data_IF_014802748880
#
_entry.id   IF_014802748880
#
_cell.length_a   1.000
_cell.length_b   1.000
_cell.length_c   1.000
_cell.angle_alpha   90.00
_cell.angle_beta   90.00
_cell.angle_gamma   90.00
#
_symmetry.space_group_name_H-M   'P 1'
#
loop_
_entity.id
_entity.type
_entity.pdbx_description
1 polymer ?
#
# COMPACT_ATOMS: atom_id res chain seq x y z
N UNK A 1 13.38 7.88 -31.66
CA UNK A 1 13.60 6.50 -30.88
C UNK A 1 13.23 7.13 -29.93
N UNK A 2 11.56 6.29 -29.17
CA UNK A 2 11.67 7.16 -27.54
C UNK A 2 12.78 6.02 -26.29
N UNK A 3 13.23 6.83 -26.22
CA UNK A 3 14.02 6.34 -24.97
C UNK A 3 13.57 5.07 -23.84
N UNK A 4 13.62 4.44 -23.75
CA UNK A 4 13.04 3.25 -23.14
C UNK A 4 13.67 3.85 -21.68
N UNK A 5 13.22 4.59 -21.00
CA UNK A 5 13.12 4.87 -19.66
C UNK A 5 12.77 3.83 -18.76
N UNK A 6 14.30 3.35 -18.15
CA UNK A 6 14.21 2.34 -17.11
C UNK A 6 13.20 2.61 -16.12
N UNK A 7 12.63 1.43 -15.77
CA UNK A 7 12.52 1.74 -14.82
C UNK A 7 12.44 2.06 -13.72
N UNK A 8 14.15 1.88 -13.18
CA UNK A 8 14.76 2.29 -12.06
C UNK A 8 14.88 3.84 -12.15
N UNK A 9 14.91 4.48 -13.29
CA UNK A 9 15.10 5.63 -14.20
C UNK A 9 13.46 6.67 -13.36
N UNK A 10 12.87 6.08 -14.29
CA UNK A 10 11.59 6.86 -13.60
C UNK A 10 11.21 6.36 -12.38
N UNK A 11 11.45 5.77 -11.25
CA UNK A 11 11.22 5.60 -9.95
C UNK A 11 12.52 6.98 -9.56
N UNK A 12 13.07 6.66 -10.03
CA UNK A 12 14.41 7.71 -9.28
C UNK A 12 13.83 8.98 -9.79
N UNK A 13 13.25 9.14 -10.48
CA UNK A 13 12.67 10.82 -11.39
C UNK A 13 11.62 11.53 -10.00
N UNK A 14 10.41 10.37 -10.00
CA UNK A 14 9.43 9.98 -9.12
C UNK A 14 9.45 10.56 -7.99
N UNK A 15 10.84 9.62 -7.13
CA UNK A 15 10.88 9.88 -5.85
C UNK A 15 11.79 10.98 -5.38
N UNK A 16 12.60 11.20 -6.01
CA UNK A 16 14.17 12.24 -6.03
C UNK A 16 13.94 13.93 -6.31
N UNK A 17 13.10 13.52 -7.79
CA UNK A 17 13.36 15.11 -8.89
C UNK A 17 12.40 15.66 -9.17
N UNK A 18 10.94 14.99 -8.69
CA UNK A 18 9.74 15.26 -9.05
C UNK A 18 8.71 15.88 -7.63
N UNK A 19 8.51 17.36 -7.49
CA UNK A 19 7.75 17.48 -6.56
C UNK A 19 6.68 16.80 -6.71
N UNK A 20 5.70 17.36 -4.92
CA UNK A 20 4.25 16.50 -4.57
C UNK A 20 3.49 17.06 -5.97
N UNK A 21 3.12 18.17 -6.54
CA UNK A 21 2.24 17.85 -7.48
C UNK A 21 2.62 17.66 -8.52
N UNK A 22 3.88 17.38 -9.24
CA UNK A 22 4.42 16.22 -10.19
C UNK A 22 3.69 15.18 -9.95
N UNK A 23 3.96 14.40 -8.99
CA UNK A 23 4.05 13.19 -8.31
C UNK A 23 2.51 12.58 -8.63
N UNK A 24 2.14 13.91 -7.78
CA UNK A 24 0.27 13.55 -8.10
C UNK A 24 -0.58 13.23 -9.06
N UNK A 25 0.08 14.57 -10.22
CA UNK A 25 -0.62 14.68 -11.70
C UNK A 25 -0.24 12.82 -12.32
N UNK A 26 0.93 12.38 -12.26
CA UNK A 26 1.51 10.94 -12.62
C UNK A 26 0.91 10.18 -12.10
N UNK A 27 0.58 9.79 -11.04
CA UNK A 27 -0.14 8.80 -10.11
C UNK A 27 -1.54 9.33 -10.96
N UNK A 28 -2.35 10.12 -10.85
CA UNK A 28 -3.49 10.37 -11.24
C UNK A 28 -3.91 9.76 -13.06
N UNK A 29 -2.81 10.37 -13.58
CA UNK A 29 -2.91 9.80 -14.87
C UNK A 29 -2.47 8.47 -14.89
N UNK A 30 -1.84 8.05 -14.42
CA UNK A 30 -1.38 6.28 -14.50
C UNK A 30 -2.45 5.50 -13.78
N UNK A 31 -3.18 6.22 -12.62
CA UNK A 31 -4.58 5.24 -12.36
C UNK A 31 -5.44 5.40 -13.23
N UNK A 32 -6.04 6.54 -14.11
CA UNK A 32 -6.51 6.34 -15.19
C UNK A 32 -6.45 5.24 -16.44
N UNK A 33 -5.43 4.84 -16.53
CA UNK A 33 -4.39 3.81 -17.43
C UNK A 33 -5.11 2.34 -17.17
N UNK A 34 -5.17 2.16 -15.67
CA UNK A 34 -5.19 0.66 -15.22
C UNK A 34 -6.64 0.00 -15.21
N UNK A 35 -6.78 -1.29 -15.62
CA UNK A 35 -8.06 -2.10 -15.77
C UNK A 35 -8.69 -2.07 -14.46
N UNK A 36 -10.07 -2.62 -14.60
CA UNK A 36 -10.54 -3.06 -13.22
C UNK A 36 -9.88 -3.74 -12.09
N UNK A 37 -8.82 -4.82 -12.76
CA UNK A 37 -8.45 -6.11 -11.98
C UNK A 37 -7.32 -4.71 -11.23
N UNK A 38 -6.57 -4.19 -12.05
CA UNK A 38 -5.09 -3.77 -11.45
C UNK A 38 -5.80 -2.21 -10.67
N UNK A 39 -6.89 -1.83 -11.07
CA UNK A 39 -7.53 -0.66 -9.50
C UNK A 39 -8.03 -1.25 -8.94
N UNK A 40 -8.53 -2.89 -8.94
CA UNK A 40 -8.71 -3.16 -7.58
C UNK A 40 -7.80 -3.84 -6.56
N UNK A 41 -6.55 -4.32 -7.30
CA UNK A 41 -5.40 -4.05 -6.24
C UNK A 41 -4.55 -2.76 -5.62
N UNK A 42 -4.27 -1.78 -6.50
CA UNK A 42 -4.17 -0.58 -5.64
C UNK A 42 -4.93 -0.39 -4.92
N UNK A 43 -6.51 -0.41 -4.82
CA UNK A 43 -7.10 -0.06 -3.46
C UNK A 43 -6.98 -1.04 -2.74
N UNK A 44 -6.92 -2.13 -2.91
CA UNK A 44 -6.85 -3.25 -1.94
C UNK A 44 -5.25 -3.26 -0.52
N UNK A 45 -4.30 -2.39 -1.55
CA UNK A 45 -3.09 -2.29 -1.14
C UNK A 45 -3.30 -0.86 -0.28
N UNK A 46 -3.32 0.22 -0.79
CA UNK A 46 -3.75 1.26 -0.13
C UNK A 46 -4.82 1.53 1.56
N UNK A 47 -5.89 0.60 0.96
CA UNK A 47 -6.97 0.56 2.04
C UNK A 47 -6.23 -0.29 3.09
N UNK A 48 -4.96 -1.64 3.01
CA UNK A 48 -4.11 -2.27 3.64
C UNK A 48 -3.27 -1.21 4.41
N UNK A 49 -2.66 -0.44 3.99
CA UNK A 49 -1.87 0.80 4.48
C UNK A 49 -2.74 1.26 5.56
N UNK A 50 -3.70 1.91 4.78
CA UNK A 50 -4.19 2.99 6.25
C UNK A 50 -4.99 2.31 6.96
N UNK A 51 -5.49 1.10 7.09
CA UNK A 51 -6.17 0.30 8.43
C UNK A 51 -4.78 -0.43 9.25
N UNK A 52 -3.81 -0.63 8.72
CA UNK A 52 -2.22 -1.11 9.33
C UNK A 52 -2.07 0.60 10.04
N UNK A 53 -1.94 1.43 9.82
CA UNK A 53 -1.53 2.46 10.44
C UNK A 53 -2.83 3.19 11.55
N UNK A 54 -4.33 2.83 11.56
CA UNK A 54 -5.06 3.05 12.25
C UNK A 54 -4.48 2.02 13.29
N UNK A 55 -4.31 0.46 13.89
CA UNK A 55 -4.33 -0.15 14.24
C UNK A 55 -2.68 0.40 15.67
N UNK A 56 -2.08 0.81 14.86
CA UNK A 56 -0.77 1.45 15.46
C UNK A 56 -0.75 2.82 16.16
N UNK A 57 -2.00 2.95 15.88
CA UNK A 57 -2.53 4.58 16.50
C UNK A 57 -3.21 4.50 17.42
N UNK A 58 -4.09 3.68 17.92
CA UNK A 58 -4.99 3.12 18.81
C UNK A 58 -3.98 3.11 20.08
N UNK A 59 -3.95 3.55 21.02
CA UNK A 59 -3.77 3.05 22.99
C UNK A 59 -3.00 1.22 22.49
N UNK A 60 -2.40 1.09 23.10
CA UNK A 60 -2.15 -0.27 23.34
C UNK A 60 -2.86 -1.03 24.37
N UNK A 61 -3.82 0.02 25.01
CA UNK A 61 -5.29 -1.05 25.79
C UNK A 61 -5.81 -1.29 25.18
N UNK A 62 -6.17 -0.54 23.93
CA UNK A 62 -7.55 -0.54 23.24
C UNK A 62 -7.08 -1.60 21.98
N UNK A 63 -5.71 -1.75 21.16
CA UNK A 63 -5.50 -2.69 20.42
C UNK A 63 -5.72 -4.11 21.42
N UNK A 64 -4.75 -4.32 22.66
CA UNK A 64 -5.12 -5.37 23.32
C UNK A 64 -6.43 -6.08 23.45
N UNK A 65 -7.91 -5.08 24.01
CA UNK A 65 -9.01 -5.62 23.70
C UNK A 65 -9.96 -5.90 22.49
N UNK A 66 -9.39 -5.03 21.44
CA UNK A 66 -10.05 -5.44 19.68
C UNK A 66 -9.46 -6.48 19.98
N UNK A 67 -7.96 -7.17 19.82
CA UNK A 67 -7.30 -8.31 19.54
C UNK A 67 -7.96 -9.55 20.42
N UNK A 68 -8.26 -9.29 21.74
CA UNK A 68 -8.96 -10.39 22.39
C UNK A 68 -10.65 -10.48 21.81
N UNK A 69 -11.10 -9.13 21.37
CA UNK A 69 -12.43 -9.78 20.30
C UNK A 69 -12.66 -10.65 19.45
N UNK A 70 -11.37 -10.56 18.94
CA UNK A 70 -11.37 -11.35 17.40
C UNK A 70 -10.75 -13.08 17.84
N UNK A 71 -11.43 -13.70 17.22
CA UNK A 71 -11.51 -15.00 16.73
C UNK A 71 -10.38 -15.91 16.35
N UNK A 72 -9.46 -16.83 16.56
CA UNK A 72 -8.51 -17.15 16.50
C UNK A 72 -8.71 -17.56 14.54
N UNK A 73 -9.60 -17.64 14.06
CA UNK A 73 -9.46 -17.35 12.98
C UNK A 73 -9.11 -16.34 12.02
N UNK A 74 -10.01 -15.15 12.43
CA UNK A 74 -9.62 -13.48 12.43
C UNK A 74 -8.03 -12.83 12.92
N UNK A 75 -7.82 -13.75 13.75
CA UNK A 75 -5.92 -13.20 14.08
C UNK A 75 -5.10 -14.24 13.11
N UNK A 76 -5.17 -15.26 12.59
CA UNK A 76 -4.76 -15.76 11.66
C UNK A 76 -4.45 -15.17 10.58
N UNK A 77 -5.60 -14.80 10.19
CA UNK A 77 -5.64 -13.94 8.68
C UNK A 77 -4.67 -12.81 9.04
N UNK A 78 -5.17 -11.81 9.91
CA UNK A 78 -4.35 -10.84 10.66
C UNK A 78 -2.65 -11.37 9.96
N UNK A 79 -1.97 -11.80 10.80
CA UNK A 79 -0.83 -13.07 10.71
C UNK A 79 -0.77 -13.64 9.26
N UNK A 80 -1.49 -14.16 8.41
CA UNK A 80 -1.17 -14.02 6.99
C UNK A 80 -1.25 -12.69 6.21
N UNK A 81 -1.83 -11.90 6.55
CA UNK A 81 -1.11 -10.57 5.90
C UNK A 81 0.49 -10.27 6.56
N UNK A 82 0.82 -10.44 7.25
CA UNK A 82 2.30 -10.93 7.72
C UNK A 82 3.31 -11.24 6.62
N UNK A 83 2.92 -12.77 6.23
CA UNK A 83 3.99 -13.33 5.55
C UNK A 83 3.55 -13.15 4.32
N UNK A 84 2.41 -12.59 3.03
CA UNK A 84 2.70 -11.95 2.30
C UNK A 84 3.36 -10.41 1.90
N UNK A 85 3.75 -9.89 2.99
CA UNK A 85 4.56 -8.82 3.18
C UNK A 85 6.27 -9.20 3.08
N UNK A 86 6.76 -9.85 3.77
CA UNK A 86 8.06 -10.50 3.98
C UNK A 86 8.84 -11.07 2.31
N UNK A 87 7.62 -11.29 1.69
CA UNK A 87 8.44 -11.98 0.00
C UNK A 87 8.52 -10.76 -0.68
N UNK A 88 8.78 -9.26 0.03
CA UNK A 88 8.89 -7.76 -1.10
C UNK A 88 9.43 -7.30 -0.14
N UNK A 89 10.38 -7.51 0.65
CA UNK A 89 11.18 -6.92 1.88
C UNK A 89 12.72 -7.91 1.72
#
# INVERSE_FOLDING_TARGET
VPSRTSFEQLLHWFTNSWSEAEQNDFLRRLIVKFDERQQYFVSCVITQRRYRDFISLLPQSVVFEILKTLTLQELSRSREVRKHVWFYL
#
